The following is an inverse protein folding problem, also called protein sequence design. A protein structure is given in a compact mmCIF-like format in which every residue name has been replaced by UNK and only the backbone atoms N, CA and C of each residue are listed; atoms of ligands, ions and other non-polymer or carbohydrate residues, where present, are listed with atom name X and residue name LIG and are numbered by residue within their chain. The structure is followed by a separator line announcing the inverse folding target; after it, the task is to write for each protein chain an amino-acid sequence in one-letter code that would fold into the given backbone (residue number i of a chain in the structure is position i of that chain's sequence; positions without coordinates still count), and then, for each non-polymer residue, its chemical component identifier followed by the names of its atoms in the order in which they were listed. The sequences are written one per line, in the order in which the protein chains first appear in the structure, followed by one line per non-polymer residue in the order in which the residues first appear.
data_IF_038555076668
#
_entry.id   IF_038555076668
#
_cell.length_a   1.000
_cell.length_b   1.000
_cell.length_c   1.000
_cell.angle_alpha   90.00
_cell.angle_beta   90.00
_cell.angle_gamma   90.00
#
_symmetry.space_group_name_H-M   'P 1'
#
loop_
_entity.id
_entity.type
_entity.pdbx_description
1 polymer ?
#
# COMPACT_ATOMS: atom_id res chain seq x y z
N UNK A 1 3.19 -82.90 36.36
CA UNK A 1 4.39 -83.68 36.11
C UNK A 1 5.25 -83.53 35.10
N UNK A 2 6.14 -83.25 34.14
CA UNK A 2 7.01 -82.89 33.88
C UNK A 2 6.60 -82.27 32.06
N UNK A 3 7.50 -81.62 31.97
CA UNK A 3 9.07 -80.79 32.08
C UNK A 3 8.68 -79.70 30.72
N UNK A 4 9.85 -78.70 30.85
CA UNK A 4 10.51 -77.69 30.11
C UNK A 4 11.20 -78.41 28.68
N UNK A 5 10.69 -78.17 27.57
CA UNK A 5 12.00 -77.88 26.63
C UNK A 5 11.52 -76.66 25.44
N UNK A 6 12.91 -75.95 25.15
CA UNK A 6 12.93 -75.44 24.16
C UNK A 6 12.84 -75.43 22.63
N UNK A 7 12.15 -75.25 21.58
CA UNK A 7 12.00 -74.89 20.71
C UNK A 7 12.57 -73.51 19.85
N UNK A 8 13.69 -73.97 19.61
CA UNK A 8 14.46 -72.48 19.33
C UNK A 8 13.97 -72.70 17.63
N UNK A 9 13.27 -71.98 16.89
CA UNK A 9 13.11 -71.83 15.00
C UNK A 9 13.75 -70.40 14.93
N UNK A 10 14.76 -70.72 14.02
CA UNK A 10 15.40 -69.32 13.66
C UNK A 10 13.95 -68.90 12.41
N UNK A 11 13.35 -67.68 12.75
CA UNK A 11 12.92 -66.96 11.91
C UNK A 11 14.14 -65.70 11.04
N UNK A 12 14.75 -66.12 9.80
CA UNK A 12 14.90 -65.11 8.66
C UNK A 12 14.47 -64.30 8.50
N UNK A 13 14.31 -63.12 9.16
CA UNK A 13 13.36 -62.24 8.71
C UNK A 13 13.68 -61.51 7.63
N UNK A 14 13.29 -61.53 6.28
CA UNK A 14 13.81 -60.74 5.23
C UNK A 14 13.44 -59.38 5.32
N UNK A 15 14.25 -58.63 5.60
CA UNK A 15 14.21 -57.36 5.41
C UNK A 15 13.88 -56.44 3.92
N UNK A 16 12.39 -56.66 3.71
CA UNK A 16 11.96 -55.97 2.34
C UNK A 16 12.11 -54.61 2.69
N UNK A 17 13.54 -53.96 2.34
CA UNK A 17 13.53 -52.60 1.87
C UNK A 17 12.70 -52.16 1.12
N UNK A 18 11.38 -51.38 1.59
CA UNK A 18 10.32 -51.26 0.47
C UNK A 18 11.50 -49.22 0.41
N UNK A 19 11.01 -49.43 -1.46
CA UNK A 19 12.12 -48.03 -1.62
C UNK A 19 11.28 -46.89 -1.02
N UNK A 20 11.83 -46.47 -0.01
CA UNK A 20 10.82 -44.88 0.27
C UNK A 20 11.39 -44.51 -1.04
N UNK A 21 10.25 -44.56 -1.80
CA UNK A 21 10.16 -43.74 -3.60
C UNK A 21 10.70 -42.00 -2.74
N UNK A 22 11.28 -41.40 -3.01
CA UNK A 22 11.13 -39.97 -2.81
C UNK A 22 10.52 -40.08 -3.66
N UNK A 23 8.73 -39.03 -3.49
CA UNK A 23 7.87 -38.38 -4.18
C UNK A 23 9.18 -37.22 -4.35
N UNK A 24 9.56 -37.74 -6.29
CA UNK A 24 9.92 -36.23 -6.52
C UNK A 24 9.12 -35.29 -6.80
N UNK A 25 9.10 -34.47 -5.98
CA UNK A 25 8.16 -33.54 -5.95
C UNK A 25 7.99 -32.81 -7.68
N UNK A 26 6.55 -33.36 -7.88
CA UNK A 26 5.92 -32.66 -9.32
C UNK A 26 6.31 -31.32 -9.19
N UNK A 27 7.34 -31.24 -10.41
CA UNK A 27 7.83 -29.80 -11.12
C UNK A 27 6.18 -29.00 -10.17
N UNK A 28 6.71 -28.62 -9.23
CA UNK A 28 4.94 -27.37 -8.62
C UNK A 28 5.17 -26.37 -9.94
N UNK A 29 3.50 -26.20 -10.37
CA UNK A 29 3.23 -25.21 -11.03
C UNK A 29 3.93 -23.84 -10.53
N UNK A 30 4.30 -23.44 -11.41
CA UNK A 30 5.25 -21.93 -11.52
C UNK A 30 3.89 -20.69 -11.66
N UNK A 31 4.14 -20.17 -10.24
CA UNK A 31 2.87 -19.19 -9.85
C UNK A 31 3.11 -18.56 -10.84
N UNK A 32 2.06 -17.72 -11.11
CA UNK A 32 2.05 -16.22 -11.95
C UNK A 32 1.10 -15.05 -11.16
N UNK A 33 1.82 -14.27 -10.59
CA UNK A 33 1.16 -13.15 -10.02
C UNK A 33 1.47 -11.65 -10.58
N UNK A 34 0.36 -11.26 -11.22
CA UNK A 34 0.42 -10.08 -11.82
C UNK A 34 0.64 -9.05 -11.01
N UNK A 35 0.97 -7.59 -11.39
CA UNK A 35 1.27 -6.28 -10.97
C UNK A 35 0.41 -5.32 -11.54
N UNK A 36 -0.24 -4.56 -11.08
CA UNK A 36 -0.99 -3.51 -11.79
C UNK A 36 0.01 -2.06 -11.06
N UNK A 37 0.90 -1.41 -11.51
CA UNK A 37 1.41 -0.68 -10.99
C UNK A 37 1.40 1.27 -11.56
N UNK A 38 0.94 2.18 -10.90
CA UNK A 38 1.16 3.46 -11.37
C UNK A 38 2.78 4.38 -11.77
N UNK A 39 2.57 4.71 -12.73
CA UNK A 39 4.28 5.52 -13.42
C UNK A 39 4.18 4.70 -14.92
N UNK A 40 5.42 5.45 -14.86
CA UNK A 40 6.24 4.48 -16.42
C UNK A 40 6.80 3.16 -15.76
N UNK A 41 6.96 2.40 -17.17
CA UNK A 41 7.48 1.15 -17.07
C UNK A 41 9.22 1.31 -16.79
N UNK A 42 9.10 0.91 -15.52
CA UNK A 42 10.52 0.27 -15.01
C UNK A 42 11.60 -0.25 -16.33
N UNK A 43 12.83 0.35 -16.38
CA UNK A 43 14.12 -0.29 -16.59
C UNK A 43 14.13 -1.80 -16.01
N UNK A 44 14.76 -3.03 -17.02
CA UNK A 44 16.11 -4.02 -16.81
C UNK A 44 16.28 -3.63 -15.61
N UNK A 45 17.18 -2.78 -15.06
CA UNK A 45 17.95 -2.68 -13.84
C UNK A 45 17.14 -2.46 -12.79
N UNK A 46 15.77 -0.95 -12.75
CA UNK A 46 15.42 -0.86 -11.54
C UNK A 46 14.25 -1.98 -11.65
N UNK A 47 13.52 -3.26 -12.14
CA UNK A 47 12.97 -4.41 -12.10
C UNK A 47 14.23 -5.23 -11.60
N UNK A 48 15.27 -5.22 -11.38
CA UNK A 48 16.40 -6.05 -10.46
C UNK A 48 16.50 -5.89 -9.61
N UNK A 49 16.52 -4.52 -9.05
CA UNK A 49 16.26 -3.67 -7.92
C UNK A 49 15.46 -3.87 -7.44
N UNK A 50 14.12 -3.81 -7.94
CA UNK A 50 12.96 -3.94 -7.03
C UNK A 50 12.55 -5.36 -6.26
N UNK A 51 13.07 -6.39 -7.59
CA UNK A 51 13.33 -7.84 -6.75
C UNK A 51 13.82 -7.87 -5.10
N UNK A 52 14.93 -7.48 -5.04
CA UNK A 52 15.59 -7.16 -3.99
C UNK A 52 15.23 -6.45 -3.20
N UNK A 53 14.56 -5.00 -3.09
CA UNK A 53 14.34 -4.32 -1.74
C UNK A 53 12.76 -4.34 -2.13
N UNK A 54 11.59 -4.75 -3.19
CA UNK A 54 10.29 -4.28 -2.88
C UNK A 54 9.68 -5.39 -1.69
N UNK A 55 9.22 -4.41 -0.42
CA UNK A 55 8.41 -5.21 0.58
C UNK A 55 7.54 -6.68 -0.27
N UNK A 56 6.73 -6.46 -1.02
CA UNK A 56 5.85 -7.27 -1.46
C UNK A 56 6.77 -8.53 -1.69
N UNK A 57 7.67 -8.69 -2.29
CA UNK A 57 8.92 -9.91 -3.35
C UNK A 57 9.38 -10.14 -2.23
N UNK A 58 10.19 -9.70 -0.92
CA UNK A 58 10.74 -9.75 -0.13
C UNK A 58 10.02 -10.77 1.11
N UNK A 59 8.47 -10.39 1.22
CA UNK A 59 7.76 -11.44 1.79
C UNK A 59 7.10 -12.33 1.37
N UNK A 60 6.85 -12.28 0.02
CA UNK A 60 7.02 -13.35 -1.03
C UNK A 60 8.10 -14.62 -0.94
N UNK A 61 9.29 -13.87 -1.05
CA UNK A 61 10.58 -14.92 -0.53
C UNK A 61 10.41 -15.27 0.65
N UNK A 62 10.52 -14.69 1.70
CA UNK A 62 10.04 -14.90 2.80
C UNK A 62 8.96 -16.68 3.53
N UNK A 63 8.02 -16.41 2.58
CA UNK A 63 6.86 -17.34 1.98
C UNK A 63 7.54 -18.79 1.36
N UNK A 64 8.61 -18.62 0.58
CA UNK A 64 9.34 -19.78 -0.10
C UNK A 64 8.62 -19.38 -1.53
N UNK A 65 8.11 -18.51 -1.88
CA UNK A 65 8.00 -17.76 -3.64
C UNK A 65 8.98 -16.81 -4.27
N UNK A 66 9.94 -17.73 -5.12
CA UNK A 66 11.26 -16.55 -5.43
C UNK A 66 11.07 -16.37 -7.06
N UNK A 67 11.16 -15.26 -7.34
CA UNK A 67 10.65 -14.91 -8.48
C UNK A 67 12.45 -15.29 -9.55
N UNK A 68 11.50 -15.91 -11.04
CA UNK A 68 12.48 -16.49 -11.65
C UNK A 68 12.89 -18.11 -11.54
N UNK A 69 12.36 -18.91 -10.09
CA UNK A 69 11.85 -20.11 -9.83
C UNK A 69 11.45 -21.08 -9.77
N UNK A 70 9.78 -20.58 -8.68
CA UNK A 70 8.79 -21.04 -8.39
C UNK A 70 8.02 -19.72 -8.69
N UNK A 71 8.08 -19.04 -9.30
CA UNK A 71 7.11 -17.39 -9.35
C UNK A 71 7.77 -16.88 -10.47
N UNK A 72 6.58 -16.51 -11.19
CA UNK A 72 6.87 -14.94 -12.76
C UNK A 72 6.40 -14.25 -12.21
N UNK A 73 6.58 -13.02 -12.08
CA UNK A 73 5.87 -11.42 -11.84
C UNK A 73 6.00 -10.82 -12.76
N UNK A 74 4.38 -10.91 -13.28
CA UNK A 74 4.24 -10.29 -14.34
C UNK A 74 3.71 -8.68 -13.91
N UNK A 75 4.56 -7.68 -14.81
CA UNK A 75 4.36 -6.36 -14.02
C UNK A 75 3.71 -5.56 -15.57
N UNK A 76 2.65 -4.88 -14.87
CA UNK A 76 2.24 -3.60 -15.67
C UNK A 76 2.21 -2.02 -15.60
N UNK A 77 2.44 -1.28 -16.15
CA UNK A 77 2.40 -0.09 -15.89
C UNK A 77 1.18 0.87 -16.44
N UNK A 78 1.38 2.11 -16.04
CA UNK A 78 0.30 2.85 -16.89
C UNK A 78 0.21 4.35 -16.00
N UNK A 79 0.49 5.51 -16.22
CA UNK A 79 0.27 7.16 -16.17
C UNK A 79 -1.31 7.32 -16.26
N UNK A 80 -2.12 7.07 -16.99
CA UNK A 80 -3.35 7.22 -16.72
C UNK A 80 -4.58 6.04 -17.00
N UNK A 81 -5.31 6.87 -16.15
CA UNK A 81 -6.39 5.45 -16.27
C UNK A 81 -6.74 4.53 -17.06
N UNK A 82 -6.34 5.37 -18.94
CA UNK A 82 -6.67 4.49 -20.30
C UNK A 82 -5.66 3.40 -20.01
N UNK A 83 -4.38 4.10 -19.87
CA UNK A 83 -3.09 2.98 -19.62
C UNK A 83 -3.10 2.14 -18.64
N UNK A 84 -4.17 2.37 -17.28
CA UNK A 84 -4.16 1.22 -16.68
C UNK A 84 -5.59 0.30 -17.17
N UNK A 85 -6.15 0.75 -17.49
CA UNK A 85 -7.05 -0.35 -17.93
C UNK A 85 -6.73 -1.04 -18.98
N UNK A 86 -5.91 -0.74 -20.18
CA UNK A 86 -5.05 -1.69 -21.21
C UNK A 86 -4.07 -2.76 -20.21
N UNK A 87 -3.34 -2.19 -19.24
CA UNK A 87 -2.26 -2.78 -18.41
C UNK A 87 -3.14 -3.79 -17.73
N UNK A 88 -4.01 -3.47 -16.88
CA UNK A 88 -5.25 -4.43 -16.22
C UNK A 88 -5.33 -5.26 -17.06
N UNK A 89 -6.65 -5.32 -18.59
CA UNK A 89 -6.91 -6.32 -19.68
C UNK A 89 -5.56 -7.27 -20.05
N UNK A 90 -4.37 -6.69 -20.04
CA UNK A 90 -3.17 -7.42 -20.53
C UNK A 90 -2.82 -8.42 -19.06
N UNK A 91 -3.26 -8.39 -17.97
CA UNK A 91 -2.96 -9.08 -17.32
C UNK A 91 -3.64 -10.25 -16.68
N UNK A 92 -4.82 -9.80 -17.34
CA UNK A 92 -6.03 -10.80 -17.27
C UNK A 92 -5.79 -11.90 -18.46
N UNK A 93 -5.61 -11.26 -19.86
CA UNK A 93 -5.27 -12.28 -20.90
C UNK A 93 -4.16 -13.27 -20.76
N UNK A 94 -3.10 -12.76 -19.73
CA UNK A 94 -2.28 -13.87 -19.45
C UNK A 94 -2.17 -14.78 -18.55
N UNK A 95 -3.76 -14.79 -17.85
CA UNK A 95 -4.41 -16.03 -17.00
C UNK A 95 -3.42 -15.72 -15.85
N UNK A 96 -2.93 -14.71 -15.21
CA UNK A 96 -2.19 -14.98 -14.08
C UNK A 96 -2.83 -15.77 -12.72
N UNK A 97 -2.65 -16.35 -11.74
CA UNK A 97 -3.07 -16.75 -10.64
C UNK A 97 -3.72 -15.86 -9.40
N UNK A 98 -3.26 -14.71 -9.56
CA UNK A 98 -3.36 -13.72 -8.28
C UNK A 98 -2.45 -12.35 -9.24
N UNK A 99 -3.65 -11.53 -8.74
CA UNK A 99 -3.66 -9.82 -8.97
C UNK A 99 -3.09 -9.10 -7.63
N UNK A 100 -1.78 -8.84 -7.44
CA UNK A 100 -1.56 -7.75 -6.69
C UNK A 100 -1.20 -6.30 -6.62
N UNK A 101 -2.07 -5.41 -6.21
CA UNK A 101 -2.70 -4.12 -6.12
C UNK A 101 -2.38 -2.94 -5.07
N UNK A 102 -1.52 -2.04 -4.82
CA UNK A 102 -1.95 -0.87 -3.62
C UNK A 102 -2.97 -0.19 -3.21
N UNK A 103 -3.81 -0.28 -3.90
CA UNK A 103 -5.00 0.86 -4.09
C UNK A 103 -6.24 0.21 -4.50
N UNK A 104 -7.82 1.05 -3.46
CA UNK A 104 -8.96 0.37 -4.51
C UNK A 104 -9.19 1.21 -5.46
N UNK A 105 -8.30 1.82 -6.00
CA UNK A 105 -8.38 2.67 -7.30
C UNK A 105 -8.03 1.76 -8.36
N UNK A 106 -6.85 0.84 -8.38
CA UNK A 106 -6.65 -0.09 -8.47
C UNK A 106 -7.13 -1.32 -8.69
N UNK A 107 -7.69 -1.90 -7.66
CA UNK A 107 -8.29 -2.65 -7.17
C UNK A 107 -9.68 -2.96 -8.76
N UNK A 108 -10.01 -1.43 -8.29
CA UNK A 108 -11.47 -0.99 -9.29
C UNK A 108 -11.39 -1.49 -10.35
N UNK A 109 -10.37 -1.22 -11.24
CA UNK A 109 -10.03 -1.40 -12.73
C UNK A 109 -10.04 -2.57 -12.80
N UNK A 110 -9.24 -3.73 -11.79
CA UNK A 110 -9.13 -4.92 -12.00
C UNK A 110 -10.30 -5.65 -12.13
N UNK A 111 -10.99 -4.92 -11.36
CA UNK A 111 -12.28 -5.39 -11.28
C UNK A 111 -13.36 -5.44 -12.04
N UNK A 112 -13.29 -4.28 -12.76
CA UNK A 112 -13.55 -4.27 -14.28
C UNK A 112 -13.58 -5.12 -15.56
N UNK A 113 -12.07 -5.74 -15.39
CA UNK A 113 -11.58 -6.46 -16.14
C UNK A 113 -11.37 -8.60 -16.00
N UNK A 114 -11.67 -8.47 -14.36
CA UNK A 114 -11.76 -9.68 -14.03
C UNK A 114 -13.13 -9.67 -13.02
N UNK A 115 -13.84 -11.05 -12.55
CA UNK A 115 -15.03 -11.64 -11.63
C UNK A 115 -14.01 -12.90 -11.05
N UNK A 116 -12.96 -13.20 -11.83
CA UNK A 116 -12.89 -14.55 -11.27
C UNK A 116 -11.18 -14.53 -10.90
N UNK A 117 -9.89 -14.09 -11.30
CA UNK A 117 -8.58 -13.86 -11.04
C UNK A 117 -8.59 -13.11 -9.66
N UNK A 118 -7.95 -13.96 -8.52
CA UNK A 118 -8.08 -13.29 -7.36
C UNK A 118 -7.60 -11.84 -7.39
N UNK A 119 -7.60 -10.79 -6.74
CA UNK A 119 -7.29 -9.54 -6.58
C UNK A 119 -7.01 -9.20 -5.27
N UNK A 120 -5.80 -9.23 -4.50
CA UNK A 120 -4.83 -8.87 -3.37
C UNK A 120 -4.64 -7.40 -3.61
N UNK A 121 -5.18 -6.51 -2.19
CA UNK A 121 -5.19 -5.01 -2.11
C UNK A 121 -4.30 -5.02 -0.36
N UNK A 122 -2.91 -3.95 -0.83
CA UNK A 122 -2.15 -4.14 -0.02
C UNK A 122 -2.22 -2.92 1.00
N UNK A 123 -2.94 -1.80 0.62
CA UNK A 123 -3.22 -0.89 0.98
C UNK A 123 -4.18 0.03 0.53
N UNK A 124 -5.52 -0.47 0.62
CA UNK A 124 -6.85 -0.07 0.08
C UNK A 124 -7.29 1.24 1.05
N UNK A 125 -7.21 2.42 0.34
CA UNK A 125 -7.91 3.74 1.16
C UNK A 125 -9.19 3.84 1.36
N UNK A 126 -9.47 4.35 2.35
CA UNK A 126 -11.16 4.40 1.96
C UNK A 126 -12.06 3.04 2.34
N UNK A 127 -13.16 3.11 2.64
CA UNK A 127 -14.08 2.32 2.59
C UNK A 127 -14.06 1.30 0.78
N UNK A 128 -13.52 -0.07 1.34
CA UNK A 128 -14.11 -0.78 0.72
C UNK A 128 -15.35 -1.31 0.45
N UNK A 129 -16.05 -1.52 1.18
CA UNK A 129 -17.97 -1.76 1.11
C UNK A 129 -18.35 -0.89 0.67
N UNK A 130 -18.36 0.53 1.22
CA UNK A 130 -18.98 1.59 0.87
C UNK A 130 -18.52 2.20 -0.88
N UNK A 131 -17.11 1.40 -1.35
CA UNK A 131 -16.76 1.65 -2.81
C UNK A 131 -17.18 0.53 -3.53
N UNK A 132 -18.10 -0.49 -2.99
CA UNK A 132 -18.90 -1.65 -3.87
C UNK A 132 -17.69 -2.48 -4.39
N UNK A 133 -16.59 -2.91 -3.39
CA UNK A 133 -15.50 -3.68 -3.62
C UNK A 133 -15.59 -4.82 -3.31
N UNK A 134 -15.79 -4.96 -2.33
CA UNK A 134 -16.43 -5.98 -1.31
C UNK A 134 -17.74 -5.93 -0.84
N UNK A 135 -18.19 -7.21 -0.94
CA UNK A 135 -19.69 -7.23 0.69
C UNK A 135 -19.72 -6.92 1.63
N UNK A 136 -18.43 -7.39 2.64
CA UNK A 136 -17.88 -6.93 4.12
C UNK A 136 -16.60 -7.24 4.43
N UNK A 137 -16.22 -6.76 5.79
CA UNK A 137 -14.75 -6.91 5.70
C UNK A 137 -14.56 -7.68 6.26
N UNK A 138 -15.68 -8.73 7.23
CA UNK A 138 -15.09 -10.25 7.22
C UNK A 138 -15.12 -11.49 6.66
N UNK A 139 -16.29 -10.99 5.71
CA UNK A 139 -16.79 -11.87 4.46
C UNK A 139 -16.69 -11.28 3.05
N UNK A 140 -15.52 -10.81 2.53
CA UNK A 140 -15.72 -10.41 1.00
C UNK A 140 -16.58 -10.65 0.08
N UNK A 141 -16.76 -11.91 -0.15
CA UNK A 141 -17.54 -12.67 -0.90
C UNK A 141 -17.29 -12.84 -2.20
N UNK A 142 -16.54 -11.85 -3.16
CA UNK A 142 -15.82 -12.03 -4.24
C UNK A 142 -14.20 -12.29 -4.52
N UNK A 143 -13.88 -11.52 -5.36
CA UNK A 143 -12.75 -12.04 -5.89
C UNK A 143 -11.64 -11.03 -5.18
N UNK A 144 -11.89 -10.21 -4.66
CA UNK A 144 -11.39 -9.36 -3.78
C UNK A 144 -10.83 -9.22 -2.31
N UNK A 145 -9.68 -9.35 -2.17
CA UNK A 145 -9.38 -9.42 -0.51
C UNK A 145 -8.18 -8.34 -0.11
N UNK A 146 -7.68 -8.44 1.10
CA UNK A 146 -6.37 -7.66 1.51
C UNK A 146 -6.34 -6.89 2.61
N UNK A 147 -6.17 -5.57 2.70
CA UNK A 147 -5.79 -4.55 3.71
C UNK A 147 -6.54 -3.69 2.96
N UNK A 148 -7.57 -3.02 4.32
CA UNK A 148 -8.01 -1.54 3.89
C UNK A 148 -7.70 -0.47 4.96
N UNK A 149 -7.35 0.48 4.74
CA UNK A 149 -6.81 1.50 5.40
C UNK A 149 -7.43 2.68 6.01
N UNK A 150 -8.21 3.03 7.47
CA UNK A 150 -9.21 4.15 7.34
C UNK A 150 -8.15 5.06 7.16
N UNK A 151 -7.55 5.71 6.13
CA UNK A 151 -6.73 7.03 6.09
C UNK A 151 -7.68 7.93 5.73
N UNK A 152 -8.72 8.65 5.38
CA UNK A 152 -9.92 9.00 5.86
C UNK A 152 -9.95 9.92 7.23
N UNK A 153 -9.90 8.49 8.38
CA UNK A 153 -9.91 9.19 9.49
C UNK A 153 -9.52 9.34 10.29
N UNK A 154 -7.65 9.34 9.50
CA UNK A 154 -7.06 10.20 10.00
C UNK A 154 -6.69 11.73 9.83
N UNK A 155 -7.28 12.49 8.87
CA UNK A 155 -7.32 13.35 8.15
C UNK A 155 -7.20 14.63 9.69
N UNK A 156 -8.00 14.60 10.55
CA UNK A 156 -8.53 15.20 11.62
C UNK A 156 -7.14 15.69 12.79
N UNK A 157 -6.77 14.68 12.64
CA UNK A 157 -5.31 13.95 13.09
C UNK A 157 -4.05 14.81 12.34
N UNK A 158 -4.28 14.56 11.35
CA UNK A 158 -3.04 15.30 10.54
C UNK A 158 -2.82 17.08 10.39
N UNK A 159 -4.37 17.30 10.62
CA UNK A 159 -4.32 18.85 10.33
C UNK A 159 -3.66 19.02 12.00
N UNK A 160 -4.07 18.68 13.04
CA UNK A 160 -4.00 18.70 14.53
C UNK A 160 -2.42 19.04 14.27
N UNK A 161 -1.32 17.88 14.30
CA UNK A 161 -0.60 17.86 14.17
C UNK A 161 0.35 19.10 13.28
N UNK A 162 -0.17 19.32 12.25
CA UNK A 162 0.62 20.72 11.57
C UNK A 162 0.17 21.95 12.44
N UNK A 163 -1.16 21.68 12.30
CA UNK A 163 -1.45 23.20 13.87
C UNK A 163 -0.60 23.28 14.82
N UNK A 164 -0.07 22.42 15.50
CA UNK A 164 0.85 22.22 16.73
C UNK A 164 1.66 22.23 16.67
N UNK A 165 2.64 22.34 14.91
CA UNK A 165 3.95 22.71 14.76
C UNK A 165 3.67 24.16 14.05
N UNK A 166 2.77 24.46 13.62
CA UNK A 166 2.96 25.70 12.94
C UNK A 166 2.18 26.77 13.42
N UNK A 167 3.27 27.92 14.08
CA UNK A 167 2.34 29.13 14.90
C UNK A 167 1.21 29.77 13.78
N UNK A 168 0.46 30.08 14.72
CA UNK A 168 -0.82 30.83 14.46
C UNK A 168 -1.71 30.29 12.86
N UNK A 169 -1.11 29.04 12.58
CA UNK A 169 -1.93 28.26 11.54
C UNK A 169 -3.39 28.40 11.31
N UNK A 170 -3.73 29.59 10.42
CA UNK A 170 -4.98 29.43 10.20
C UNK A 170 -5.59 29.27 8.27
N UNK A 171 -4.68 29.26 7.39
CA UNK A 171 -5.00 29.02 6.04
C UNK A 171 -4.08 27.27 5.47
N UNK A 172 -4.55 26.14 5.69
CA UNK A 172 -4.51 24.91 4.46
C UNK A 172 -4.70 24.68 3.35
N UNK A 173 -3.63 24.73 2.56
CA UNK A 173 -3.73 23.87 0.97
C UNK A 173 -4.26 22.13 1.91
N UNK A 174 -5.53 21.78 0.91
CA UNK A 174 -5.85 20.42 0.69
C UNK A 174 -5.15 19.65 -0.77
N UNK A 175 -3.54 19.67 -1.17
CA UNK A 175 -3.56 18.95 -1.94
C UNK A 175 -4.18 17.60 -2.08
N UNK A 176 -4.70 16.83 -3.54
CA UNK A 176 -5.05 15.69 -3.76
C UNK A 176 -5.00 15.33 -5.38
N UNK A 177 -5.28 14.32 -5.48
CA UNK A 177 -5.75 13.79 -6.98
C UNK A 177 -6.94 13.79 -6.89
N UNK A 178 -7.78 13.90 -8.30
CA UNK A 178 -9.01 13.43 -8.97
C UNK A 178 -9.56 12.31 -9.24
N UNK A 179 -9.47 11.66 -7.74
CA UNK A 179 -9.94 9.83 -7.74
C UNK A 179 -11.28 10.00 -8.54
N UNK A 180 -12.12 10.70 -8.87
CA UNK A 180 -13.33 10.88 -9.71
C UNK A 180 -13.04 9.84 -11.15
N UNK A 181 -11.76 10.19 -11.61
CA UNK A 181 -11.42 9.13 -12.60
C UNK A 181 -10.89 8.19 -12.44
N UNK A 182 -11.01 7.22 -10.93
CA UNK A 182 -11.00 5.78 -11.03
C UNK A 182 -12.22 5.14 -10.98
N UNK A 183 -13.19 5.60 -10.97
CA UNK A 183 -14.52 5.17 -10.67
C UNK A 183 -14.97 5.05 -9.29
N UNK A 184 -14.35 6.15 -8.13
CA UNK A 184 -14.69 5.77 -6.61
C UNK A 184 -14.75 7.37 -6.69
N UNK A 185 -16.03 8.06 -7.21
CA UNK A 185 -16.22 9.60 -6.43
C UNK A 185 -16.82 9.50 -5.22
N UNK A 186 -17.41 8.57 -4.72
CA UNK A 186 -17.55 8.53 -3.15
C UNK A 186 -16.33 8.59 -2.41
N UNK A 187 -15.43 8.12 -2.64
CA UNK A 187 -14.39 8.52 -1.71
C UNK A 187 -13.71 9.73 -1.45
N UNK A 188 -13.43 10.76 -3.04
CA UNK A 188 -13.21 12.30 -2.89
C UNK A 188 -13.89 13.14 -2.23
N UNK A 189 -15.25 12.57 -2.51
CA UNK A 189 -16.07 13.51 -1.40
C UNK A 189 -16.16 13.17 -0.09
N UNK A 190 -16.11 12.06 0.56
CA UNK A 190 -15.44 11.72 1.72
C UNK A 190 -14.60 12.37 2.00
N UNK A 191 -13.05 12.56 1.92
CA UNK A 191 -12.22 13.28 2.03
C UNK A 191 -12.20 14.83 2.17
N UNK A 192 -13.02 15.42 0.92
CA UNK A 192 -13.72 16.71 1.41
C UNK A 192 -14.21 16.95 2.37
N UNK A 193 -15.52 16.34 2.77
CA UNK A 193 -16.34 16.83 3.71
C UNK A 193 -15.56 16.02 4.95
N UNK A 194 -14.65 15.31 5.47
CA UNK A 194 -14.19 14.87 6.67
C UNK A 194 -12.69 15.86 6.57
N UNK A 195 -12.13 16.50 5.91
CA UNK A 195 -11.36 17.62 5.77
C UNK A 195 -11.49 18.90 6.32
N UNK A 196 -12.97 19.26 5.64
CA UNK A 196 -13.72 20.69 5.57
C UNK A 196 -14.49 20.32 7.08
N UNK A 197 -15.11 19.37 7.92
CA UNK A 197 -15.34 19.30 9.06
C UNK A 197 -13.86 19.36 10.28
N UNK A 198 -12.57 18.97 9.99
CA UNK A 198 -11.73 19.06 10.90
C UNK A 198 -11.37 20.40 11.00
N UNK A 199 -11.09 20.65 9.66
CA UNK A 199 -10.59 22.25 9.40
C UNK A 199 -11.42 23.30 10.26
N UNK A 200 -12.79 23.32 10.12
CA UNK A 200 -13.33 24.18 10.59
C UNK A 200 -13.49 23.66 12.89
N UNK A 201 -13.25 22.25 12.86
CA UNK A 201 -13.23 22.24 14.51
C UNK A 201 -12.03 22.72 14.90
N UNK A 202 -10.79 22.74 14.12
CA UNK A 202 -9.77 23.40 14.40
C UNK A 202 -9.16 24.90 14.13
N UNK A 203 -10.71 25.75 13.42
CA UNK A 203 -10.57 26.88 12.74
C UNK A 203 -9.34 27.36 11.45
N UNK A 204 -9.31 26.59 10.91
CA UNK A 204 -8.32 26.73 9.79
C UNK A 204 -9.49 27.11 8.69
N UNK A 205 -9.38 27.73 7.70
CA UNK A 205 -10.13 27.84 5.71
C UNK A 205 -8.71 27.09 5.26
N UNK A 206 -9.47 25.55 4.65
CA UNK A 206 -9.24 25.13 4.01
C UNK A 206 -9.39 25.42 2.02
N UNK A 207 -8.26 25.09 1.77
CA UNK A 207 -7.75 25.23 0.10
C UNK A 207 -8.10 24.07 -0.69
N UNK A 208 -8.74 23.85 -1.05
CA UNK A 208 -8.73 22.62 -2.18
C UNK A 208 -7.94 22.76 -3.48
N UNK A 209 -6.78 22.06 -3.82
CA UNK A 209 -6.18 21.73 -4.94
C UNK A 209 -5.98 20.44 -5.36
N UNK A 210 -7.12 20.28 -6.56
CA UNK A 210 -6.47 18.83 -6.96
C UNK A 210 -5.63 19.11 -8.58
N UNK A 211 -5.56 17.92 -8.42
CA UNK A 211 -4.33 17.29 -9.68
C UNK A 211 -4.75 16.34 -10.54
N UNK A 212 -4.39 16.62 -11.55
CA UNK A 212 -4.91 15.41 -12.94
C UNK A 212 -3.81 14.83 -13.16
N UNK A 213 -2.70 15.63 -13.77
CA UNK A 213 -1.41 15.34 -14.24
C UNK A 213 -0.30 15.66 -13.64
N UNK A 214 0.79 15.05 -13.46
CA UNK A 214 2.41 15.72 -13.36
C UNK A 214 2.47 17.31 -13.47
N UNK A 215 2.55 17.71 -14.31
CA UNK A 215 2.94 18.74 -14.65
C UNK A 215 1.92 20.40 -13.77
N UNK A 216 1.50 19.94 -13.41
CA UNK A 216 -0.09 20.34 -12.41
C UNK A 216 0.60 20.79 -11.15
N UNK A 217 1.32 19.91 -10.66
CA UNK A 217 1.63 20.51 -8.62
C UNK A 217 2.75 21.37 -8.81
N UNK A 218 3.47 22.24 -9.73
CA UNK A 218 3.99 23.45 -10.17
C UNK A 218 3.02 24.50 -9.74
N UNK A 219 1.85 24.13 -10.39
CA UNK A 219 0.75 25.34 -10.56
C UNK A 219 0.00 25.15 -9.25
N UNK A 220 -0.09 24.12 -8.44
CA UNK A 220 -1.24 23.98 -6.96
C UNK A 220 -0.27 24.84 -6.42
N UNK A 221 1.13 24.32 -6.18
CA UNK A 221 1.95 25.30 -5.59
C UNK A 221 1.92 26.52 -5.69
N UNK A 222 2.04 26.90 -6.66
CA UNK A 222 1.93 28.75 -6.61
C UNK A 222 0.83 28.95 -6.54
N UNK A 223 -0.43 28.20 -6.79
CA UNK A 223 -1.53 28.79 -6.04
C UNK A 223 -1.84 29.09 -4.60
N UNK A 224 -1.45 28.15 -4.36
CA UNK A 224 -0.78 28.00 -2.74
C UNK A 224 -0.37 28.75 -1.81
N UNK A 225 1.12 29.44 -2.59
CA UNK A 225 1.40 30.56 -2.02
C UNK A 225 0.79 32.20 -2.32
N UNK A 226 -0.29 32.05 -3.56
CA UNK A 226 -1.58 33.26 -3.67
C UNK A 226 -2.15 33.13 -2.90
N UNK A 227 -2.67 31.69 -2.13
CA UNK A 227 -3.70 32.30 -0.98
C UNK A 227 -2.93 31.95 -0.07
N UNK A 228 -1.85 32.09 0.17
CA UNK A 228 -1.47 32.78 1.26
C UNK A 228 -1.62 31.71 2.47
N UNK A 229 -1.42 30.21 1.97
CA UNK A 229 -1.51 29.00 2.70
C UNK A 229 -0.28 29.05 3.83
N UNK A 230 -0.07 28.32 4.33
CA UNK A 230 0.70 28.50 5.87
C UNK A 230 1.07 26.87 5.80
N UNK A 231 0.42 25.92 5.19
CA UNK A 231 0.43 24.28 5.39
C UNK A 231 -0.54 23.73 4.60
N UNK A 232 0.08 22.34 3.91
CA UNK A 232 -0.18 21.47 3.23
C UNK A 232 -0.11 20.41 3.92
N UNK A 233 -1.98 19.53 3.64
CA UNK A 233 -2.21 18.20 4.07
C UNK A 233 -2.33 18.03 2.70
N UNK A 234 -1.17 16.67 2.28
CA UNK A 234 -1.02 15.70 1.24
C UNK A 234 -1.90 14.23 1.25
N UNK A 235 -2.51 13.88 0.72
CA UNK A 235 -3.59 12.98 0.61
C UNK A 235 -2.38 12.35 -0.25
N UNK A 236 -2.37 10.73 0.15
CA UNK A 236 -1.72 9.91 -0.70
C UNK A 236 -3.00 8.87 -1.82
N UNK A 237 -2.52 8.86 -2.81
CA UNK A 237 -3.10 8.26 -4.18
C UNK A 237 -1.68 7.41 -4.55
N UNK A 238 -1.71 6.63 -5.48
CA UNK A 238 -0.52 5.79 -5.68
C UNK A 238 0.37 6.80 -7.16
N UNK A 239 -0.95 7.75 -7.85
CA UNK A 239 -0.31 9.20 -8.40
C UNK A 239 0.56 9.80 -7.78
N UNK A 240 0.11 10.15 -6.59
CA UNK A 240 0.71 11.25 -5.27
C UNK A 240 1.91 10.56 -4.85
N UNK A 241 1.80 9.50 -4.74
CA UNK A 241 2.80 8.51 -4.27
C UNK A 241 4.15 8.63 -5.15
N UNK A 242 3.98 8.23 -6.22
CA UNK A 242 4.87 7.96 -7.31
C UNK A 242 5.83 9.49 -7.62
N UNK A 243 5.17 10.28 -7.45
CA UNK A 243 5.64 12.11 -7.19
C UNK A 243 5.94 12.64 -6.14
N UNK A 244 6.22 11.56 -5.29
CA UNK A 244 6.66 12.37 -3.26
C UNK A 244 7.61 13.28 -3.68
N UNK A 245 8.37 13.08 -4.38
CA UNK A 245 10.15 13.63 -4.34
C UNK A 245 9.84 15.13 -5.04
N UNK A 246 9.04 15.41 -6.37
CA UNK A 246 8.67 16.23 -6.84
C UNK A 246 7.99 17.25 -5.87
N UNK A 247 6.44 16.85 -5.09
CA UNK A 247 5.87 17.15 -3.81
C UNK A 247 6.81 18.05 -2.66
N UNK A 248 7.68 17.10 -2.54
CA UNK A 248 8.42 17.81 -1.31
C UNK A 248 9.35 18.28 -2.01
N UNK A 249 10.04 18.76 -3.33
CA UNK A 249 10.82 18.93 -3.84
C UNK A 249 10.11 20.77 -3.94
N UNK A 250 9.11 20.85 -4.12
CA UNK A 250 7.97 22.24 -4.27
C UNK A 250 7.77 22.53 -2.94
N UNK A 251 7.47 21.52 -1.82
CA UNK A 251 7.37 22.27 -0.85
C UNK A 251 8.57 22.92 -0.01
N UNK A 252 9.87 22.60 0.10
CA UNK A 252 11.07 23.14 0.25
C UNK A 252 11.39 24.04 -0.53
N UNK A 253 11.07 24.24 -1.78
CA UNK A 253 11.33 25.32 -2.90
C UNK A 253 10.77 26.63 -2.14
N UNK A 254 9.31 26.66 -1.91
CA UNK A 254 8.10 27.08 -1.17
C UNK A 254 8.08 27.84 0.03
N UNK A 255 9.15 27.04 0.84
CA UNK A 255 8.97 26.64 2.50
C UNK A 255 7.87 26.64 3.32
N UNK A 256 7.13 25.64 2.74
CA UNK A 256 5.74 25.56 3.26
C UNK A 256 5.87 24.14 4.23
N UNK A 257 4.81 24.25 4.98
CA UNK A 257 4.76 23.42 6.04
C UNK A 257 4.16 22.00 5.64
N UNK A 258 4.60 20.83 5.32
CA UNK A 258 3.47 19.61 5.14
C UNK A 258 3.29 18.95 5.79
N UNK A 259 2.21 17.84 5.90
CA UNK A 259 1.77 16.80 6.42
C UNK A 259 1.27 15.83 5.86
N UNK A 260 2.04 14.64 5.66
CA UNK A 260 1.98 13.58 4.63
C UNK A 260 0.86 12.24 5.24
N UNK A 261 0.50 11.32 4.64
CA UNK A 261 0.07 9.78 5.09
C UNK A 261 1.20 9.01 5.42
N UNK A 262 1.97 9.23 5.01
CA UNK A 262 3.41 7.82 4.60
C UNK A 262 4.84 8.49 5.45
N UNK A 263 5.48 8.11 6.38
CA UNK A 263 6.67 8.19 6.25
C UNK A 263 7.90 8.41 4.46
N UNK A 264 7.64 7.65 3.92
CA UNK A 264 7.92 7.50 2.86
C UNK A 264 8.05 9.03 2.14
N UNK A 265 6.93 10.05 2.16
CA UNK A 265 8.00 11.24 2.13
C UNK A 265 8.39 12.25 2.58
N UNK A 266 8.78 11.81 4.54
CA UNK A 266 9.82 12.14 5.74
C UNK A 266 11.16 11.90 5.02
N UNK A 267 11.36 10.96 4.21
CA UNK A 267 12.78 10.41 4.26
C UNK A 267 13.33 11.39 3.31
N UNK A 268 12.80 11.46 1.80
CA UNK A 268 13.52 12.67 1.12
C UNK A 268 12.90 14.08 1.46
N UNK A 269 12.75 14.25 2.68
CA UNK A 269 12.51 16.22 3.36
C UNK A 269 11.34 16.53 3.80
N UNK A 270 10.35 15.61 3.23
CA UNK A 270 9.02 16.16 3.72
C UNK A 270 8.83 16.58 5.38
N UNK A 271 8.15 17.52 6.11
CA UNK A 271 8.29 17.76 6.87
C UNK A 271 7.84 16.69 8.11
N UNK A 272 6.68 16.29 8.30
CA UNK A 272 5.98 14.96 9.12
C UNK A 272 5.01 14.21 8.15
N UNK A 273 4.64 13.08 8.73
CA UNK A 273 3.73 12.09 8.33
C UNK A 273 2.91 12.11 9.35
N UNK A 274 1.77 11.14 9.52
CA UNK A 274 1.20 10.67 10.48
C UNK A 274 0.11 9.43 9.41
N UNK A 275 0.40 8.04 9.69
CA UNK A 275 -0.41 7.00 9.09
C UNK A 275 0.30 5.70 9.29
N UNK A 276 -0.01 4.59 8.31
CA UNK A 276 0.21 3.31 8.48
C UNK A 276 1.70 2.98 7.64
N UNK A 277 2.43 2.01 8.04
CA UNK A 277 3.52 1.67 7.48
C UNK A 277 3.00 0.84 6.50
N UNK A 278 3.89 1.19 5.24
CA UNK A 278 3.51 1.21 3.70
C UNK A 278 4.34 -0.12 3.48
N UNK A 279 5.39 -0.20 3.94
CA UNK A 279 6.53 -1.58 3.57
C UNK A 279 5.70 -2.39 4.34
N UNK A 280 5.19 -2.10 5.34
CA UNK A 280 4.72 -3.33 6.34
C UNK A 280 3.33 -4.16 6.00
N UNK A 281 2.67 -3.04 5.25
CA UNK A 281 1.29 -3.70 4.34
C UNK A 281 1.82 -3.90 3.88
N UNK A 282 2.69 -3.82 2.40
CA UNK A 282 2.94 -4.60 1.18
C UNK A 282 3.39 -6.23 1.75
N UNK A 283 4.06 -6.39 2.77
CA UNK A 283 4.84 -7.64 3.25
C UNK A 283 3.62 -8.28 3.89
N UNK A 284 2.56 -7.99 4.42
CA UNK A 284 1.31 -8.47 4.96
C UNK A 284 0.58 -9.18 4.08
N UNK A 285 0.46 -8.12 2.79
CA UNK A 285 -0.25 -8.56 1.44
C UNK A 285 0.57 -9.63 0.44
N UNK A 286 1.87 -9.98 0.93
CA UNK A 286 2.46 -10.91 0.36
C UNK A 286 1.99 -12.52 1.03
N UNK A 287 1.66 -12.66 2.34
CA UNK A 287 0.78 -13.27 2.75
C UNK A 287 -0.40 -13.87 2.36
N UNK A 288 -1.17 -12.97 1.83
CA UNK A 288 -3.03 -13.00 0.89
C UNK A 288 -2.32 -13.68 0.13
N UNK A 289 -1.36 -13.38 -0.89
CA UNK A 289 -1.01 -13.93 -2.06
C UNK A 289 -0.57 -15.40 -1.93
N UNK A 290 0.07 -15.72 -0.50
CA UNK A 290 0.37 -16.78 -0.69
C UNK A 290 -0.53 -17.97 -0.22
N UNK A 291 -1.50 -17.33 0.34
CA UNK A 291 -2.93 -18.21 1.01
C UNK A 291 -3.83 -18.68 -0.07
N UNK A 292 -3.55 -17.73 -0.88
CA UNK A 292 -4.33 -17.14 -2.39
C UNK A 292 -3.63 -18.54 -3.33
N UNK A 293 -2.24 -18.44 -3.35
CA UNK A 293 -1.57 -19.69 -4.29
C UNK A 293 -1.57 -20.96 -3.76
N UNK A 294 -1.65 -21.21 -2.36
CA UNK A 294 -2.01 -22.65 -1.96
C UNK A 294 -3.52 -22.95 -1.77
N UNK A 295 -4.37 -22.09 -2.53
CA UNK A 295 -5.70 -22.84 -3.07
C UNK A 295 -6.90 -22.07 -1.82
N UNK A 296 -6.45 -20.85 -1.12
CA UNK A 296 -7.65 -20.26 -0.65
C UNK A 296 -8.39 -19.50 -1.45
N UNK A 297 -9.60 -19.20 -1.33
CA UNK A 297 -10.29 -18.24 -1.81
C UNK A 297 -10.34 -16.81 -1.37
N UNK A 298 -10.13 -15.83 -1.99
CA UNK A 298 -10.45 -14.67 -1.59
C UNK A 298 -11.56 -14.17 -1.00
N UNK A 299 -13.09 -14.29 -1.43
CA UNK A 299 -13.80 -14.10 -0.47
C UNK A 299 -14.23 -14.96 0.82
N UNK A 300 -12.97 -15.95 1.30
CA UNK A 300 -13.27 -16.36 2.55
C UNK A 300 -12.08 -15.74 3.43
N UNK A 301 -11.26 -15.08 2.72
CA UNK A 301 -10.07 -14.31 2.92
C UNK A 301 -10.96 -12.76 3.74
N UNK A 302 -10.87 -12.40 5.45
CA UNK A 302 -10.99 -11.17 5.91
C UNK A 302 -10.25 -9.99 5.53
N UNK A 303 -10.81 -8.75 4.97
CA UNK A 303 -10.26 -7.67 4.79
C UNK A 303 -9.34 -7.79 6.15
N UNK A 304 -8.08 -7.35 6.49
CA UNK A 304 -7.51 -6.77 7.75
C UNK A 304 -7.68 -5.52 7.68
N UNK A 305 -7.78 -4.46 8.83
CA UNK A 305 -7.15 -3.10 9.27
C UNK A 305 -6.15 -2.69 10.08
N UNK A 306 -5.46 -2.11 9.80
CA UNK A 306 -4.03 -1.96 10.41
C UNK A 306 -4.28 -0.83 11.88
N UNK A 307 -4.10 -1.44 13.07
CA UNK A 307 -4.34 -0.84 13.80
C UNK A 307 -3.18 0.04 14.61
N UNK A 308 -1.56 0.06 14.17
CA UNK A 308 -0.87 0.86 14.37
C UNK A 308 -0.32 1.57 13.05
N UNK A 309 -0.08 2.85 13.97
CA UNK A 309 -0.09 4.21 13.09
C UNK A 309 1.48 4.48 13.55
N UNK A 310 1.94 5.50 12.38
CA UNK A 310 3.62 5.89 13.29
C UNK A 310 3.15 7.64 12.48
N UNK A 311 4.39 8.04 13.43
CA UNK A 311 4.01 9.67 13.63
C UNK A 311 6.03 9.88 13.17
N UNK A 312 6.08 10.31 12.17
CA UNK A 312 7.15 11.07 11.75
C UNK A 312 7.53 11.87 11.29
N UNK A 313 8.51 12.63 11.66
CA UNK A 313 9.01 14.55 11.52
C UNK A 313 10.96 14.20 10.98
N UNK A 314 10.62 15.63 10.60
CA UNK A 314 11.94 15.82 10.03
C UNK A 314 12.73 17.01 10.64
N UNK A 315 13.52 17.08 11.92
CA UNK A 315 14.03 18.61 11.90
C UNK A 315 14.85 19.06 11.29
N UNK A 316 15.34 18.87 10.26
CA UNK A 316 16.34 19.36 9.13
C UNK A 316 15.18 20.13 8.32
N UNK A 317 14.06 19.64 8.09
CA UNK A 317 12.91 20.45 7.56
C UNK A 317 12.33 21.46 8.38
N UNK A 318 12.20 21.16 9.52
CA UNK A 318 11.37 22.11 10.45
C UNK A 318 12.52 23.32 10.43
N UNK A 319 14.06 22.74 10.60
CA UNK A 319 14.87 23.80 10.94
C UNK A 319 14.92 24.45 9.77
N UNK A 320 14.96 24.60 8.86
CA UNK A 320 15.10 25.51 7.15
C UNK A 320 13.46 26.17 7.49
N UNK A 321 12.55 25.43 8.01
CA UNK A 321 11.28 26.20 7.79
C UNK A 321 11.00 27.08 8.96
N UNK A 322 12.02 27.52 9.79
CA UNK A 322 12.21 27.88 11.39
C UNK A 322 11.27 27.67 12.27
N UNK A 323 10.58 26.42 11.96
CA UNK A 323 9.58 25.92 12.86
C UNK A 323 10.26 25.01 14.24
N UNK A 324 9.97 25.37 15.63
CA UNK A 324 10.33 24.90 16.55
C UNK A 324 9.17 23.51 16.81
N UNK A 325 9.56 22.44 17.29
CA UNK A 325 9.04 21.15 17.07
C UNK A 325 8.75 21.13 19.11
N UNK A 326 7.51 21.19 19.43
CA UNK A 326 7.27 20.44 20.87
C UNK A 326 7.72 19.67 21.20
N UNK A 327 8.61 19.46 22.52
CA UNK A 327 8.79 18.44 23.13
C UNK A 327 7.96 17.20 23.06
N UNK A 328 6.71 17.48 23.37
CA UNK A 328 5.65 16.98 23.15
C UNK A 328 5.34 15.93 22.31
N UNK A 329 5.40 16.11 21.17
CA UNK A 329 5.56 15.71 19.60
C UNK A 329 6.98 15.23 19.16
N UNK A 330 7.87 15.62 19.89
CA UNK A 330 8.96 14.50 19.78
C UNK A 330 9.17 13.25 20.06
N UNK A 331 8.48 13.22 21.73
CA UNK A 331 8.05 12.31 22.46
C UNK A 331 7.28 11.03 21.77
N UNK A 332 6.32 11.60 20.79
CA UNK A 332 5.47 10.68 20.26
C UNK A 332 6.09 10.71 18.58
N UNK A 333 7.11 10.88 18.71
CA UNK A 333 7.52 10.32 17.06
C UNK A 333 8.02 8.90 17.09
N UNK A 334 7.48 8.13 16.12
CA UNK A 334 7.79 6.77 16.23
C UNK A 334 9.10 6.95 15.25
N UNK A 335 9.53 8.02 14.43
CA UNK A 335 10.59 8.30 13.85
C UNK A 335 11.34 9.92 13.99
N UNK A 336 13.11 10.02 13.85
CA UNK A 336 12.61 11.64 13.89
C UNK A 336 14.17 11.28 13.07
N UNK A 337 14.48 12.21 12.08
CA UNK A 337 15.07 12.46 11.04
C UNK A 337 16.20 13.62 11.49
N UNK A 338 17.18 14.00 11.91
CA UNK A 338 18.26 14.65 12.60
C UNK A 338 19.16 15.10 11.54
#
# INVERSE_FOLDING_TARGET
MITRRAFIGALVGGFLAAPLGAEGQKPGKIARVGLLLVGPALSREEIAKAATTSPFLLGMKELGWVEGQNMVVERRWGESPDQLRAAAADLVRRKVDVLFVSSASLAKILQLETKTIPIVVSAAGGDLVAAGLVGSLARPGGNITGLQILSDGLIPKRLELLKAVVPNLSRVAFLQEDVTLWALPQMSARYDQLAAIAARTLDIELHTFIVHRAGEFATAFLGMMKNRDQGVLVMSTPFIFVHRREIVDLAAMHRIATVYEYQLFVEPGGLMSYGVNIPEMSRRGAVYVDKILRGAKPGDLPIEQPTKFEFALNLKTAKVLGLTIPPSLLQRADQVIE
#
